data_IF_415959879390
#
_entry.id   IF_415959879390
#
_cell.length_a   1.000
_cell.length_b   1.000
_cell.length_c   1.000
_cell.angle_alpha   90.00
_cell.angle_beta   90.00
_cell.angle_gamma   90.00
#
_symmetry.space_group_name_H-M   'P 1'
#
loop_
_entity.id
_entity.type
_entity.pdbx_description
1 polymer ?
#
# COMPACT_ATOMS: atom_id res chain seq x y z
N UNK A 1 -40.57 -13.93 -51.11
CA UNK A 1 -41.13 -12.91 -50.22
C UNK A 1 -40.89 -13.02 -48.91
N UNK A 2 -40.09 -12.77 -48.43
CA UNK A 2 -39.97 -13.48 -47.33
C UNK A 2 -39.61 -12.01 -45.90
N UNK A 3 -39.93 -11.95 -44.73
CA UNK A 3 -40.00 -10.80 -44.22
C UNK A 3 -38.71 -10.47 -43.57
N UNK A 4 -38.36 -9.20 -42.85
CA UNK A 4 -37.57 -8.58 -42.08
C UNK A 4 -37.73 -8.62 -40.65
N UNK A 5 -36.92 -8.48 -39.44
CA UNK A 5 -37.23 -8.26 -37.98
C UNK A 5 -36.23 -8.89 -37.63
N UNK A 6 -35.12 -8.40 -37.07
CA UNK A 6 -35.50 -8.57 -35.07
C UNK A 6 -35.31 -7.40 -34.73
N UNK A 7 -36.58 -6.78 -34.02
CA UNK A 7 -36.59 -5.70 -33.14
C UNK A 7 -36.03 -5.63 -32.02
N UNK A 8 -35.36 -4.36 -32.04
CA UNK A 8 -34.48 -4.49 -30.66
C UNK A 8 -35.27 -4.74 -29.43
N UNK A 9 -35.28 -5.49 -28.63
CA UNK A 9 -35.15 -5.38 -27.03
C UNK A 9 -34.75 -4.67 -25.91
N UNK A 10 -34.68 -3.52 -25.66
CA UNK A 10 -33.60 -2.79 -24.77
C UNK A 10 -34.71 -2.53 -23.82
N UNK A 11 -33.87 -2.92 -22.07
CA UNK A 11 -34.58 -2.69 -21.18
C UNK A 11 -34.32 -3.45 -19.80
N UNK A 12 -33.13 -3.06 -19.66
CA UNK A 12 -31.69 -3.68 -18.28
C UNK A 12 -32.68 -2.19 -17.49
N UNK A 13 -33.52 -2.11 -16.62
CA UNK A 13 -33.66 -1.31 -15.49
C UNK A 13 -33.02 -1.78 -14.41
N UNK A 14 -32.06 -1.46 -14.09
CA UNK A 14 -31.09 -1.58 -13.00
C UNK A 14 -31.38 -0.51 -12.01
N UNK A 15 -32.20 -0.71 -10.87
CA UNK A 15 -32.43 0.33 -9.86
C UNK A 15 -31.66 0.40 -8.73
N UNK A 16 -30.89 1.07 -8.61
CA UNK A 16 -29.80 1.05 -7.44
C UNK A 16 -29.79 2.16 -6.79
N UNK A 17 -30.44 1.42 -5.59
CA UNK A 17 -30.54 2.02 -3.95
C UNK A 17 -29.23 2.95 -3.91
N UNK A 18 -29.38 4.13 -3.54
CA UNK A 18 -28.09 4.43 -2.91
C UNK A 18 -29.16 4.57 -1.33
N UNK A 19 -28.20 3.62 -0.46
CA UNK A 19 -28.37 3.46 1.20
C UNK A 19 -27.41 4.49 1.47
N UNK A 20 -28.35 5.61 2.11
CA UNK A 20 -27.17 6.49 2.80
C UNK A 20 -26.68 6.16 3.92
N UNK A 21 -25.23 6.75 3.97
CA UNK A 21 -24.58 6.54 5.46
C UNK A 21 -24.97 6.89 6.23
N UNK A 22 -24.81 5.62 7.52
CA UNK A 22 -24.77 6.20 8.98
C UNK A 22 -23.53 5.68 9.63
N UNK A 23 -22.45 6.81 9.76
CA UNK A 23 -21.19 6.24 10.43
C UNK A 23 -21.02 6.93 11.80
N UNK A 24 -21.33 5.86 12.80
CA UNK A 24 -21.23 6.31 14.30
C UNK A 24 -20.02 6.51 14.32
N UNK A 25 -19.78 7.30 14.81
CA UNK A 25 -18.14 7.84 15.77
C UNK A 25 -18.38 7.37 17.25
N UNK A 26 -17.48 6.31 17.01
CA UNK A 26 -17.48 6.17 18.78
C UNK A 26 -15.60 6.11 19.56
N UNK A 27 -15.96 7.25 19.96
CA UNK A 27 -14.35 7.88 21.11
C UNK A 27 -13.92 6.46 21.69
N UNK A 28 -12.75 6.70 21.63
CA UNK A 28 -11.91 5.68 22.93
C UNK A 28 -10.51 5.77 22.82
N UNK A 29 -10.08 6.53 24.03
CA UNK A 29 -8.76 6.50 24.74
C UNK A 29 -7.45 6.71 24.59
N UNK A 30 -7.40 8.00 24.28
CA UNK A 30 -5.51 8.63 24.26
C UNK A 30 -4.83 8.12 25.89
N UNK A 31 -4.14 7.17 25.81
CA UNK A 31 -3.41 6.72 26.79
C UNK A 31 -1.95 7.46 27.08
N UNK A 32 -1.90 8.76 27.55
CA UNK A 32 -0.65 9.67 27.89
C UNK A 32 0.01 8.73 29.07
N UNK A 33 0.97 8.24 29.21
CA UNK A 33 1.54 7.67 30.48
C UNK A 33 2.99 7.16 30.14
N UNK A 34 3.56 8.62 30.71
CA UNK A 34 5.06 8.67 30.69
C UNK A 34 5.35 10.05 31.66
N UNK A 35 5.54 9.98 33.07
CA UNK A 35 5.96 10.51 33.74
C UNK A 35 6.46 9.82 35.04
N UNK A 36 8.00 9.44 34.22
CA UNK A 36 9.05 8.94 35.68
C UNK A 36 9.83 10.21 36.59
N UNK A 37 9.25 10.25 37.49
CA UNK A 37 9.93 10.98 38.70
C UNK A 37 11.50 11.12 38.67
N UNK A 38 12.07 11.67 38.55
CA UNK A 38 12.98 12.62 39.91
C UNK A 38 13.11 11.82 40.66
N UNK A 39 14.39 12.04 40.77
CA UNK A 39 15.83 11.82 41.44
C UNK A 39 16.69 12.13 41.43
N UNK A 40 17.08 13.65 42.15
CA UNK A 40 18.21 14.21 42.28
C UNK A 40 18.38 14.81 43.69
N UNK A 41 19.09 14.51 44.69
CA UNK A 41 19.91 15.69 44.30
C UNK A 41 21.37 15.63 45.27
N UNK A 42 22.21 16.26 45.32
CA UNK A 42 23.18 16.54 46.06
C UNK A 42 25.12 16.23 45.85
N UNK A 43 25.68 16.79 45.41
CA UNK A 43 26.65 17.37 46.04
C UNK A 43 27.88 16.41 46.82
N UNK A 44 29.31 16.71 46.54
CA UNK A 44 30.42 16.06 47.09
C UNK A 44 31.36 15.58 46.27
N UNK A 45 32.47 16.79 45.91
CA UNK A 45 33.98 16.52 45.90
C UNK A 45 34.61 15.31 44.82
N UNK A 46 35.91 15.53 44.40
CA UNK A 46 37.04 15.23 44.54
C UNK A 46 37.48 14.11 42.91
N UNK A 47 38.33 13.82 42.31
CA UNK A 47 38.99 13.82 41.14
C UNK A 47 40.47 13.09 41.62
N UNK A 48 40.76 12.71 40.59
CA UNK A 48 41.14 11.63 39.55
C UNK A 48 41.91 10.57 39.70
N UNK A 49 41.46 8.64 39.17
CA UNK A 49 42.56 7.89 39.15
C UNK A 49 41.67 6.74 38.44
N UNK A 50 42.00 6.18 37.16
CA UNK A 50 42.02 4.76 36.56
C UNK A 50 42.14 4.60 35.17
N UNK A 51 43.67 4.93 35.02
CA UNK A 51 44.15 3.81 33.67
C UNK A 51 43.52 3.74 32.37
N UNK A 52 44.04 3.59 31.14
CA UNK A 52 43.91 3.50 29.78
C UNK A 52 44.15 2.21 30.08
N UNK A 53 43.75 1.40 29.58
CA UNK A 53 43.32 0.03 28.95
C UNK A 53 42.84 0.12 27.34
N UNK A 54 43.70 -0.98 26.92
CA UNK A 54 43.66 -0.96 25.37
C UNK A 54 42.06 -1.13 24.99
N UNK A 55 41.47 -0.55 24.33
CA UNK A 55 39.73 -0.78 24.17
C UNK A 55 39.72 -2.11 23.30
N UNK A 56 38.84 -3.21 23.36
CA UNK A 56 38.68 -4.33 22.76
C UNK A 56 37.62 -3.79 21.40
N UNK A 57 38.75 -3.76 20.21
CA UNK A 57 37.89 -3.98 19.16
C UNK A 57 37.06 -4.52 19.14
N UNK A 58 35.47 -4.04 19.75
CA UNK A 58 33.74 -4.27 19.60
C UNK A 58 33.68 -4.25 18.04
N UNK A 59 33.84 -5.11 17.35
CA UNK A 59 33.19 -5.64 16.00
C UNK A 59 31.43 -5.38 16.08
N UNK A 60 31.07 -4.06 15.80
CA UNK A 60 29.34 -4.20 15.84
C UNK A 60 29.13 -5.27 15.22
N UNK A 61 27.88 -6.46 15.42
CA UNK A 61 27.55 -7.11 14.87
C UNK A 61 26.65 -6.51 13.83
N UNK A 62 26.87 -6.31 12.13
CA UNK A 62 26.02 -6.06 11.93
C UNK A 62 24.77 -6.56 11.35
N UNK A 63 23.47 -6.02 11.63
CA UNK A 63 22.30 -6.45 11.71
C UNK A 63 22.09 -7.84 10.66
N UNK A 64 21.81 -8.74 10.69
CA UNK A 64 21.48 -9.67 9.85
C UNK A 64 20.27 -9.71 9.31
N UNK A 65 20.15 -9.22 7.73
CA UNK A 65 18.71 -8.84 7.23
C UNK A 65 18.09 -9.82 7.68
N UNK A 66 16.84 -9.69 8.34
CA UNK A 66 15.75 -10.24 9.16
C UNK A 66 15.01 -11.03 7.72
N UNK A 67 15.30 -11.67 7.49
CA UNK A 67 14.57 -12.46 6.34
C UNK A 67 13.09 -11.89 6.12
N UNK A 68 12.97 -11.40 5.24
CA UNK A 68 11.62 -10.79 5.30
C UNK A 68 10.35 -11.46 5.29
N UNK A 69 9.66 -11.66 6.08
CA UNK A 69 8.62 -12.19 5.75
C UNK A 69 7.62 -11.65 5.42
N UNK A 70 7.68 -10.62 4.19
CA UNK A 70 6.78 -10.18 3.40
C UNK A 70 7.66 -10.09 1.85
N UNK A 71 6.82 -9.81 0.74
CA UNK A 71 6.94 -9.29 -0.26
C UNK A 71 7.16 -7.70 -0.53
N UNK A 72 7.67 -6.82 -1.15
CA UNK A 72 7.29 -5.54 -1.36
C UNK A 72 6.94 -5.53 -2.81
N UNK A 73 5.33 -4.61 -2.38
CA UNK A 73 4.91 -4.60 -3.55
C UNK A 73 5.03 -2.75 -4.06
N UNK A 74 5.57 -2.78 -5.18
CA UNK A 74 5.71 -1.14 -6.00
C UNK A 74 4.57 -0.71 -6.62
N UNK A 75 4.34 0.28 -6.53
CA UNK A 75 3.62 1.43 -7.44
C UNK A 75 4.34 2.38 -8.07
N UNK A 76 4.54 2.22 -9.44
CA UNK A 76 4.99 3.77 -10.07
C UNK A 76 4.05 4.33 -10.84
N UNK A 77 3.90 5.76 -10.87
CA UNK A 77 3.73 6.69 -11.42
C UNK A 77 3.44 6.89 -12.79
N UNK A 78 2.30 6.02 -14.04
CA UNK A 78 3.17 5.73 -15.41
C UNK A 78 3.17 7.03 -16.05
N UNK A 79 3.30 7.01 -17.26
CA UNK A 79 3.41 8.61 -18.17
C UNK A 79 2.11 9.21 -18.17
N UNK A 80 2.33 10.49 -18.12
CA UNK A 80 0.61 11.20 -18.28
C UNK A 80 -0.33 10.88 -17.00
N UNK A 81 -0.02 9.80 -16.30
CA UNK A 81 -0.47 10.08 -15.08
C UNK A 81 -0.13 11.29 -13.96
N UNK A 82 -0.73 11.79 -13.12
CA UNK A 82 -0.32 13.18 -11.79
C UNK A 82 -0.91 12.37 -10.69
N UNK A 83 -1.78 11.51 -10.60
CA UNK A 83 -1.93 10.89 -9.18
C UNK A 83 -2.43 9.28 -9.44
N UNK A 84 -2.43 8.54 -8.27
CA UNK A 84 -3.07 7.07 -8.21
C UNK A 84 -3.07 6.63 -6.74
N UNK A 85 -4.00 6.05 -6.36
CA UNK A 85 -4.22 5.77 -5.36
C UNK A 85 -4.95 4.11 -5.66
N UNK A 86 -4.35 2.73 -5.10
CA UNK A 86 -4.31 1.35 -5.45
C UNK A 86 -4.65 1.13 -4.03
N UNK A 87 -5.94 0.29 -3.50
CA UNK A 87 -6.01 -0.57 -2.70
C UNK A 87 -5.36 -1.73 -3.10
N UNK A 88 -4.44 -2.69 -2.29
CA UNK A 88 -4.29 -4.15 -2.39
C UNK A 88 -4.85 -5.27 -1.52
N UNK A 89 -5.22 -6.17 -1.83
CA UNK A 89 -5.82 -7.08 -1.08
C UNK A 89 -4.84 -8.73 -1.79
N UNK A 90 -4.32 -9.19 -0.45
CA UNK A 90 -3.46 -10.42 -0.75
C UNK A 90 -3.96 -12.00 -0.50
N UNK A 91 -4.93 -12.90 -1.13
CA UNK A 91 -4.90 -14.47 -0.46
C UNK A 91 -6.18 -13.78 0.40
N UNK A 92 -7.23 -13.09 0.09
CA UNK A 92 -8.49 -12.66 0.55
C UNK A 92 -8.16 -11.11 2.10
N UNK A 93 -6.81 -10.99 2.25
CA UNK A 93 -6.47 -10.49 3.09
C UNK A 93 -6.18 -8.81 2.67
N UNK A 94 -6.97 -8.03 3.19
CA UNK A 94 -6.53 -6.55 3.01
C UNK A 94 -4.95 -6.37 3.42
N UNK A 95 -4.45 -5.91 2.45
CA UNK A 95 -2.58 -5.52 2.59
C UNK A 95 -2.15 -4.38 3.00
N UNK A 96 -2.89 -3.21 2.08
CA UNK A 96 -3.01 -1.93 2.19
C UNK A 96 -3.19 -0.97 1.09
N UNK A 97 -2.72 0.29 0.90
CA UNK A 97 -2.65 1.42 -0.04
C UNK A 97 -1.39 1.93 -0.28
N UNK A 98 -1.55 1.78 -1.98
CA UNK A 98 -0.19 2.20 -2.61
C UNK A 98 -0.65 3.57 -3.25
N UNK A 99 -0.15 4.71 -2.50
CA UNK A 99 -0.53 6.50 -3.65
C UNK A 99 0.50 6.93 -3.66
N UNK A 100 0.60 7.63 -4.99
CA UNK A 100 1.61 7.88 -5.75
C UNK A 100 0.75 9.24 -5.84
N UNK A 101 2.71 10.18 -6.52
CA UNK A 101 1.47 11.71 -6.78
C UNK A 101 2.92 11.85 -7.68
N UNK A 102 2.92 13.93 -8.38
CA UNK A 102 4.04 14.31 -8.77
C UNK A 102 5.05 14.21 -8.35
N UNK A 103 4.79 14.58 -6.98
CA UNK A 103 5.65 14.79 -5.67
C UNK A 103 6.87 13.61 -5.22
N UNK A 104 5.82 12.39 -4.84
CA UNK A 104 5.95 10.77 -4.68
C UNK A 104 5.82 10.46 -5.59
N UNK A 105 6.61 9.75 -6.33
CA UNK A 105 6.43 8.90 -8.13
C UNK A 105 5.94 7.00 -7.64
N UNK A 106 6.38 7.04 -6.62
CA UNK A 106 6.41 5.28 -6.26
C UNK A 106 6.15 5.36 -5.06
N UNK A 107 5.28 4.40 -4.85
CA UNK A 107 4.96 3.94 -3.51
C UNK A 107 5.36 2.26 -3.45
N UNK A 108 5.68 2.00 -2.26
CA UNK A 108 6.06 0.42 -1.78
C UNK A 108 4.97 0.07 -0.69
N UNK A 109 5.12 -0.85 -0.86
CA UNK A 109 3.62 -1.80 -0.07
C UNK A 109 4.59 -2.92 0.78
N UNK A 110 4.93 -3.40 2.29
CA UNK A 110 5.33 -4.38 2.26
C UNK A 110 4.26 -5.52 2.58
N UNK A 111 3.99 -6.63 1.94
CA UNK A 111 2.77 -7.42 2.32
C UNK A 111 3.26 -9.02 2.94
N UNK A 112 3.11 -9.32 4.07
CA UNK A 112 2.91 -10.15 4.77
C UNK A 112 3.10 -11.52 4.08
N UNK A 113 4.18 -12.38 3.43
CA UNK A 113 3.77 -13.93 2.64
C UNK A 113 5.07 -15.17 3.60
N UNK A 114 4.45 -15.68 4.04
CA UNK A 114 4.95 -16.93 4.92
C UNK A 114 5.79 -17.89 4.38
N UNK A 115 4.90 -18.17 2.96
CA UNK A 115 5.97 -19.19 1.59
C UNK A 115 5.87 -18.98 0.44
N UNK A 116 6.81 -19.50 -0.35
CA UNK A 116 6.76 -19.40 -1.42
C UNK A 116 5.97 -20.20 -2.09
N UNK A 117 4.60 -19.67 -3.08
CA UNK A 117 3.98 -20.49 -3.89
C UNK A 117 2.75 -19.18 -4.42
N UNK A 118 1.47 -19.62 -5.16
CA UNK A 118 0.77 -18.62 -5.89
C UNK A 118 -0.15 -18.08 -4.87
N UNK A 119 0.12 -17.14 -5.60
CA UNK A 119 -0.95 -16.11 -3.96
C UNK A 119 -1.74 -15.47 -5.11
N UNK A 120 -2.88 -15.43 -4.94
CA UNK A 120 -4.30 -14.41 -5.41
C UNK A 120 -4.53 -13.01 -4.74
N UNK A 121 -4.64 -12.17 -5.65
CA UNK A 121 -4.49 -10.65 -5.58
C UNK A 121 -6.10 -9.97 -6.61
N UNK A 122 -5.97 -8.89 -5.74
CA UNK A 122 -6.91 -8.27 -5.94
C UNK A 122 -6.61 -6.73 -6.04
N UNK A 123 -6.84 -5.54 -7.01
CA UNK A 123 -6.18 -4.60 -6.70
C UNK A 123 -7.61 -3.46 -7.47
N UNK A 124 -7.85 -2.22 -6.64
CA UNK A 124 -8.87 -1.53 -6.89
C UNK A 124 -8.35 -0.10 -6.88
N UNK A 125 -8.76 0.88 -7.35
CA UNK A 125 -8.86 1.78 -7.06
C UNK A 125 -9.15 3.09 -7.76
N UNK A 126 -8.19 4.25 -7.66
CA UNK A 126 -8.31 5.50 -9.21
C UNK A 126 -7.18 5.42 -9.19
N UNK A 127 -6.67 6.49 -10.61
CA UNK A 127 -6.10 7.13 -11.37
C UNK A 127 -6.21 8.36 -11.84
N UNK A 128 -5.44 9.42 -11.88
CA UNK A 128 -5.73 10.79 -12.45
C UNK A 128 -5.17 10.72 -13.68
N UNK A 129 -5.43 11.48 -14.65
CA UNK A 129 -4.54 11.98 -15.75
C UNK A 129 -4.34 13.14 -16.26
N UNK A 130 -3.46 13.37 -16.38
CA UNK A 130 -3.56 15.24 -17.20
C UNK A 130 -4.22 14.90 -18.64
N UNK A 131 -5.38 15.85 -18.57
CA UNK A 131 -5.65 16.13 -20.06
C UNK A 131 -5.54 17.59 -20.70
N UNK A 132 -5.88 17.86 -21.82
CA UNK A 132 -5.80 19.22 -22.50
C UNK A 132 -7.09 19.80 -22.05
N UNK A 133 -8.50 19.04 -21.17
CA UNK A 133 -9.53 20.01 -21.02
C UNK A 133 -9.27 19.59 -19.09
N UNK A 134 -8.49 19.78 -18.60
CA UNK A 134 -8.35 19.00 -17.29
C UNK A 134 -7.93 17.77 -17.05
N UNK A 135 -7.73 17.56 -15.31
CA UNK A 135 -7.83 16.36 -14.73
C UNK A 135 -8.43 15.57 -15.32
N UNK A 136 -8.44 14.31 -15.60
CA UNK A 136 -9.51 12.87 -15.25
C UNK A 136 -9.07 12.37 -14.47
N UNK A 137 -10.25 11.80 -13.58
CA UNK A 137 -10.31 10.48 -12.68
C UNK A 137 -10.26 9.05 -13.29
N UNK A 138 -9.95 8.38 -13.46
CA UNK A 138 -10.43 7.10 -13.71
C UNK A 138 -10.32 5.57 -12.97
N UNK A 139 -11.44 4.52 -13.07
CA UNK A 139 -11.11 3.73 -12.18
C UNK A 139 -9.91 2.98 -12.50
N UNK A 140 -9.70 1.96 -11.62
CA UNK A 140 -8.87 1.00 -11.91
C UNK A 140 -8.82 -0.18 -11.06
N UNK A 141 -8.35 -1.66 -11.71
CA UNK A 141 -8.96 -2.25 -11.11
C UNK A 141 -8.37 -3.73 -11.71
N UNK A 142 -7.92 -4.93 -10.93
CA UNK A 142 -7.13 -5.98 -11.51
C UNK A 142 -7.13 -7.08 -10.42
N UNK A 143 -7.41 -8.15 -11.01
CA UNK A 143 -7.04 -9.64 -10.38
C UNK A 143 -6.42 -10.31 -10.84
N UNK A 144 -6.01 -11.51 -9.85
CA UNK A 144 -5.25 -12.37 -10.62
C UNK A 144 -4.56 -13.44 -9.54
N UNK A 145 -3.97 -14.26 -10.06
CA UNK A 145 -2.53 -14.97 -9.29
C UNK A 145 -1.25 -14.75 -9.87
N UNK A 146 -0.19 -14.68 -8.91
CA UNK A 146 1.44 -13.97 -8.80
C UNK A 146 1.93 -15.33 -7.57
N UNK A 147 2.70 -15.71 -8.60
CA UNK A 147 4.11 -16.73 -7.95
C UNK A 147 4.83 -15.32 -7.22
N UNK A 148 4.77 -15.83 -5.87
CA UNK A 148 5.47 -14.80 -4.52
C UNK A 148 6.35 -15.66 -3.70
N UNK A 149 7.59 -15.22 -3.23
CA UNK A 149 8.42 -15.93 -2.22
C UNK A 149 7.99 -14.80 -1.17
N UNK A 150 8.96 -15.39 0.19
CA UNK A 150 9.44 -14.13 0.97
C UNK A 150 10.51 -13.47 0.72
N UNK A 151 10.73 -12.17 0.21
CA UNK A 151 11.52 -11.25 -0.02
C UNK A 151 11.55 -10.71 -1.19
N UNK A 152 10.25 -11.20 -1.66
CA UNK A 152 10.44 -10.50 -3.55
C UNK A 152 10.09 -9.57 -3.29
N UNK A 153 10.27 -8.82 -4.58
CA UNK A 153 9.79 -7.81 -5.38
C UNK A 153 8.69 -8.16 -6.35
N UNK A 154 7.50 -7.34 -6.16
CA UNK A 154 6.45 -7.23 -7.02
C UNK A 154 5.68 -6.01 -7.75
N UNK A 155 5.75 -5.53 -8.93
CA UNK A 155 4.75 -4.69 -9.25
C UNK A 155 4.05 -4.51 -9.84
N UNK A 156 3.11 -3.23 -9.81
CA UNK A 156 1.62 -2.82 -9.71
C UNK A 156 1.54 -2.31 -11.37
N UNK A 157 1.28 -2.87 -12.52
CA UNK A 157 1.30 -2.64 -13.82
C UNK A 157 -0.02 -1.93 -14.06
N UNK A 158 0.19 -1.00 -14.90
CA UNK A 158 -1.47 0.05 -15.26
C UNK A 158 -1.26 -0.02 -16.95
N UNK A 159 -2.23 -0.61 -17.58
CA UNK A 159 -2.69 -1.09 -18.65
C UNK A 159 -4.14 -0.34 -19.01
N UNK A 160 -4.37 0.65 -20.37
CA UNK A 160 -5.94 1.12 -20.64
C UNK A 160 -6.64 -0.70 -20.98
N UNK A 161 -7.69 -0.67 -20.51
CA UNK A 161 -8.85 -1.48 -20.69
C UNK A 161 -9.93 -0.85 -21.07
N UNK A 162 -9.81 0.07 -21.92
CA UNK A 162 -10.96 1.15 -22.39
C UNK A 162 -11.92 2.14 -21.42
N UNK A 163 -12.78 1.97 -20.54
CA UNK A 163 -13.00 2.37 -19.78
C UNK A 163 -12.73 2.65 -18.52
N UNK A 164 -11.50 1.90 -18.44
CA UNK A 164 -10.73 1.57 -16.67
C UNK A 164 -9.54 1.24 -17.18
N UNK A 165 -8.77 1.52 -15.91
CA UNK A 165 -7.27 0.88 -16.11
C UNK A 165 -7.43 -0.34 -15.73
N UNK A 166 -6.35 -1.59 -16.23
CA UNK A 166 -6.30 -3.08 -15.96
C UNK A 166 -5.24 -3.11 -15.18
N UNK A 167 -5.13 -3.24 -13.91
CA UNK A 167 -4.03 -3.84 -12.92
C UNK A 167 -3.82 -5.15 -13.06
N UNK A 168 -2.12 -4.70 -13.24
CA UNK A 168 -1.80 -6.35 -13.78
C UNK A 168 -0.62 -6.25 -11.70
N UNK A 169 -0.61 -7.15 -11.65
CA UNK A 169 0.54 -7.78 -10.31
C UNK A 169 0.96 -8.65 -11.01
N UNK A 170 3.06 -8.35 -11.07
CA UNK A 170 3.98 -9.14 -11.87
C UNK A 170 5.48 -9.25 -10.74
#
# INVERSE_FOLDING_TARGET
MSNAGPMSGRGLKVSLSVGLLALTLLVGAVGLGLLSQSSGPDTGSAPPITVSGPAPTGSSPEPEPSSSSSVRIFYTLAAQQIAGEISVVMDGRPAGLLTVSLNDPTAVLDVPVTSAGSHTYRLAGRTTFRSGNGDVEVAAYGRGVVDASPGDDLAVRSEPGGQAIVLTLE
#
